data_IF_794145295467
#
_entry.id   IF_794145295467
#
_cell.length_a   1.000
_cell.length_b   1.000
_cell.length_c   1.000
_cell.angle_alpha   90.00
_cell.angle_beta   90.00
_cell.angle_gamma   90.00
#
_symmetry.space_group_name_H-M   'P 1'
#
loop_
_entity.id
_entity.type
_entity.pdbx_description
1 polymer ?
#
# COMPACT_ATOMS: atom_id res chain seq x y z
N UNK A 1 8.75 -12.17 0.51
CA UNK A 1 6.93 -12.39 -0.09
C UNK A 1 6.27 -11.82 1.07
N UNK A 2 5.31 -11.25 0.95
CA UNK A 2 4.23 -10.32 1.62
C UNK A 2 2.55 -10.92 1.24
N UNK A 3 2.30 -10.96 2.29
CA UNK A 3 0.74 -10.77 1.91
C UNK A 3 -0.09 -9.86 2.96
N UNK A 4 -1.73 -9.37 3.02
CA UNK A 4 -2.11 -8.81 3.94
C UNK A 4 -2.76 -10.41 4.71
N UNK A 5 -2.56 -10.44 6.02
CA UNK A 5 -3.40 -10.99 7.10
C UNK A 5 -4.55 -10.07 7.65
N UNK A 6 -5.72 -10.78 7.92
CA UNK A 6 -6.72 -10.24 8.42
C UNK A 6 -7.25 -9.78 9.51
N UNK A 7 -6.14 -10.15 10.14
CA UNK A 7 -6.18 -9.77 12.16
C UNK A 7 -4.71 -9.98 12.11
N UNK A 8 -4.50 -8.79 13.32
CA UNK A 8 -3.30 -8.67 13.87
C UNK A 8 -3.69 -8.86 15.58
N UNK A 9 -4.76 -9.05 15.94
CA UNK A 9 -4.84 -9.05 17.56
C UNK A 9 -4.84 -7.47 18.11
N UNK A 10 -5.43 -6.23 17.38
CA UNK A 10 -5.60 -4.93 18.06
C UNK A 10 -6.54 -5.00 19.00
N UNK A 11 -7.11 -4.21 18.78
CA UNK A 11 -8.51 -3.10 19.92
C UNK A 11 -9.53 -3.58 19.09
N UNK A 12 -9.67 -3.87 18.13
CA UNK A 12 -10.59 -4.39 16.68
C UNK A 12 -10.90 -5.30 15.61
N UNK A 13 -11.67 -6.16 15.76
CA UNK A 13 -11.04 -7.21 14.24
C UNK A 13 -11.28 -6.66 13.41
N UNK A 14 -10.19 -7.25 12.41
CA UNK A 14 -9.69 -6.87 11.37
C UNK A 14 -8.62 -6.30 11.26
N UNK A 15 -7.69 -5.82 12.08
CA UNK A 15 -6.53 -5.06 11.73
C UNK A 15 -6.45 -3.56 11.95
N UNK A 16 -7.99 -2.87 11.47
CA UNK A 16 -8.00 -1.49 11.38
C UNK A 16 -9.02 -0.80 12.24
N UNK A 17 -8.27 -1.02 13.70
CA UNK A 17 -9.03 0.04 14.79
C UNK A 17 -8.99 2.14 14.76
N UNK A 18 -10.04 2.47 14.02
CA UNK A 18 -9.99 3.75 13.81
C UNK A 18 -10.02 4.36 15.24
N UNK A 19 -10.13 3.87 16.17
CA UNK A 19 -9.92 4.34 17.55
C UNK A 19 -8.67 4.15 18.77
N UNK A 20 -7.99 3.80 17.87
CA UNK A 20 -6.17 3.75 18.58
C UNK A 20 -5.60 4.61 18.67
N UNK A 21 -5.85 4.63 20.35
CA UNK A 21 -4.92 5.63 20.66
C UNK A 21 -3.67 5.93 20.99
N UNK A 22 -2.62 4.88 20.03
CA UNK A 22 -1.59 4.74 19.99
C UNK A 22 -1.16 2.97 19.25
N UNK A 23 -0.35 3.18 18.95
CA UNK A 23 0.67 2.41 18.00
C UNK A 23 0.09 0.55 18.92
N UNK A 24 -0.07 0.36 20.59
CA UNK A 24 -0.33 -0.66 21.32
C UNK A 24 -1.42 -1.16 21.34
N UNK A 25 -2.33 -0.20 21.10
CA UNK A 25 -3.84 -0.42 20.94
C UNK A 25 -4.15 -1.18 19.25
N UNK A 26 -3.08 -1.15 18.23
CA UNK A 26 -3.37 -1.55 16.77
C UNK A 26 -3.02 -3.32 16.64
N UNK A 27 -2.77 -3.93 17.70
CA UNK A 27 -2.28 -5.04 17.91
C UNK A 27 -0.72 -5.23 17.87
N UNK A 28 -0.13 -6.90 17.59
CA UNK A 28 0.96 -7.13 17.76
C UNK A 28 1.92 -6.75 16.76
N UNK A 29 2.64 -6.46 17.03
CA UNK A 29 4.32 -5.96 16.30
C UNK A 29 5.17 -6.91 16.36
N UNK A 30 5.21 -7.61 15.71
CA UNK A 30 6.31 -8.94 15.52
C UNK A 30 7.32 -8.26 14.82
N UNK A 31 8.40 -8.28 15.47
CA UNK A 31 9.59 -8.12 14.91
C UNK A 31 10.43 -9.24 14.27
N UNK A 32 11.18 -8.39 13.53
CA UNK A 32 12.18 -9.81 12.58
C UNK A 32 12.42 -11.15 13.12
N UNK A 33 11.50 -11.82 13.14
CA UNK A 33 11.52 -13.11 14.60
C UNK A 33 12.12 -14.52 13.23
N UNK A 34 12.77 -15.19 13.07
CA UNK A 34 13.02 -16.56 12.37
C UNK A 34 11.85 -17.39 12.49
N UNK A 35 11.04 -17.96 11.55
CA UNK A 35 10.02 -18.64 11.74
C UNK A 35 10.19 -20.06 11.65
N UNK A 36 11.59 -20.60 11.12
CA UNK A 36 12.43 -21.45 10.39
C UNK A 36 13.81 -21.25 10.42
N UNK A 37 14.18 -22.47 11.89
CA UNK A 37 15.62 -22.42 11.99
C UNK A 37 15.93 -23.92 11.50
N UNK A 38 17.28 -23.56 10.78
CA UNK A 38 17.66 -25.05 10.48
C UNK A 38 16.98 -26.06 9.44
N UNK A 39 15.79 -25.52 8.96
CA UNK A 39 14.86 -26.02 8.09
C UNK A 39 13.87 -26.60 9.63
N UNK A 40 14.10 -26.33 10.33
CA UNK A 40 12.90 -26.98 11.83
C UNK A 40 11.71 -25.26 11.62
N UNK A 41 10.59 -26.08 12.01
CA UNK A 41 9.82 -24.90 12.50
C UNK A 41 9.87 -24.35 14.00
N UNK A 42 9.75 -23.21 14.19
CA UNK A 42 9.89 -22.51 15.25
C UNK A 42 8.13 -22.44 16.08
N UNK A 43 8.11 -23.66 16.49
CA UNK A 43 6.33 -24.01 17.23
C UNK A 43 6.07 -22.92 17.57
N UNK A 44 6.74 -22.97 18.61
CA UNK A 44 6.74 -21.36 20.14
C UNK A 44 6.25 -20.16 19.71
N UNK A 45 7.01 -19.72 18.12
CA UNK A 45 7.09 -18.76 17.62
C UNK A 45 5.41 -18.76 16.80
N UNK A 46 5.19 -19.64 16.10
CA UNK A 46 4.18 -20.25 15.68
C UNK A 46 2.93 -20.09 16.21
N UNK A 47 2.98 -20.49 17.51
CA UNK A 47 1.73 -20.46 18.26
C UNK A 47 1.20 -18.86 18.99
N UNK A 48 2.51 -18.47 19.28
CA UNK A 48 2.50 -16.81 19.73
C UNK A 48 1.84 -16.06 18.70
N UNK A 49 1.98 -16.57 17.44
CA UNK A 49 1.28 -14.96 16.40
C UNK A 49 0.01 -16.09 16.17
N UNK A 50 -0.27 -17.46 16.33
CA UNK A 50 -1.36 -17.38 15.86
C UNK A 50 -2.18 -16.98 17.59
N UNK A 51 -1.90 -17.35 18.31
CA UNK A 51 -2.82 -16.88 19.38
C UNK A 51 -2.94 -15.21 19.75
N UNK A 52 -2.40 -14.56 19.39
CA UNK A 52 -2.61 -13.13 18.84
C UNK A 52 -3.45 -12.72 17.50
N UNK A 53 -4.21 -13.94 16.42
CA UNK A 53 -4.50 -13.93 15.49
C UNK A 53 -6.59 -14.28 15.91
N UNK A 54 -7.23 -13.80 15.71
CA UNK A 54 -8.74 -13.97 15.25
C UNK A 54 -9.04 -14.51 14.34
N UNK A 55 -8.60 -14.98 13.67
CA UNK A 55 -8.51 -15.78 12.17
C UNK A 55 -8.17 -17.02 12.39
N UNK A 56 -8.88 -18.09 11.92
CA UNK A 56 -8.14 -19.37 11.99
C UNK A 56 -7.20 -20.06 10.23
N UNK A 57 -7.19 -19.00 9.76
CA UNK A 57 -6.44 -19.22 8.42
C UNK A 57 -5.30 -18.68 8.64
N UNK A 58 -4.40 -17.68 9.67
CA UNK A 58 -3.62 -16.96 10.28
C UNK A 58 -2.54 -17.84 9.98
N UNK A 59 -2.58 -18.78 10.33
CA UNK A 59 -1.60 -20.12 9.99
C UNK A 59 -1.29 -20.59 8.36
N UNK A 60 -2.29 -20.79 8.27
CA UNK A 60 -2.46 -21.07 6.23
C UNK A 60 -1.70 -20.11 5.88
N UNK A 61 -2.34 -19.10 6.11
CA UNK A 61 -1.30 -17.83 5.33
C UNK A 61 -0.05 -17.27 5.72
N UNK A 62 0.78 -17.45 6.88
CA UNK A 62 1.82 -17.75 7.03
C UNK A 62 2.42 -19.01 6.54
N UNK A 63 2.23 -20.13 6.79
CA UNK A 63 2.88 -21.26 6.13
C UNK A 63 2.90 -21.04 4.18
N UNK A 64 2.01 -20.22 3.81
CA UNK A 64 1.72 -20.11 2.54
C UNK A 64 3.24 -19.19 1.80
N UNK A 65 3.59 -18.12 2.58
CA UNK A 65 4.42 -17.16 2.92
C UNK A 65 6.11 -17.65 2.64
N UNK A 66 6.06 -19.00 3.63
CA UNK A 66 7.16 -20.01 4.21
C UNK A 66 7.51 -20.56 2.92
N UNK A 67 6.61 -21.56 2.07
CA UNK A 67 6.44 -22.37 1.01
C UNK A 67 6.40 -21.23 -0.03
N UNK A 68 5.99 -20.17 -0.41
CA UNK A 68 6.60 -19.11 -1.57
C UNK A 68 7.96 -18.93 -1.56
N UNK A 69 8.58 -18.66 -0.11
CA UNK A 69 9.82 -17.95 -0.04
C UNK A 69 10.43 -19.35 -0.73
N UNK A 70 10.63 -20.66 -0.19
CA UNK A 70 11.37 -21.85 -0.18
C UNK A 70 11.53 -22.36 -1.29
N UNK A 71 10.30 -22.47 -1.87
CA UNK A 71 9.98 -22.25 -3.80
C UNK A 71 10.67 -21.40 -4.14
N UNK A 72 10.92 -20.23 -4.18
CA UNK A 72 12.07 -19.32 -4.88
C UNK A 72 13.18 -19.53 -4.43
N UNK A 73 13.83 -20.06 -3.49
CA UNK A 73 15.24 -20.02 -3.13
C UNK A 73 15.51 -21.58 -3.93
N UNK A 74 14.52 -22.52 -4.10
CA UNK A 74 14.57 -23.52 -4.85
C UNK A 74 15.19 -23.29 -6.26
N UNK A 75 14.47 -22.77 -7.02
CA UNK A 75 14.08 -22.06 -8.48
C UNK A 75 15.96 -21.16 -8.69
N UNK A 76 16.14 -20.51 -7.46
CA UNK A 76 17.19 -19.57 -7.69
C UNK A 76 18.58 -19.98 -7.66
N UNK A 77 18.88 -21.46 -6.57
CA UNK A 77 19.39 -22.52 -6.86
C UNK A 77 19.96 -23.10 -8.31
N UNK A 78 18.63 -23.17 -8.99
CA UNK A 78 18.74 -24.12 -10.48
C UNK A 78 19.27 -22.73 -11.30
N UNK A 79 18.85 -21.42 -11.18
CA UNK A 79 19.56 -20.60 -11.64
C UNK A 79 21.14 -20.44 -11.63
N UNK A 80 21.49 -20.35 -10.82
CA UNK A 80 22.54 -20.20 -9.91
C UNK A 80 23.84 -21.72 -10.29
N UNK A 81 23.33 -22.91 -10.36
CA UNK A 81 24.11 -24.01 -11.35
C UNK A 81 23.92 -23.89 -12.20
N UNK A 82 22.80 -23.21 -13.07
CA UNK A 82 22.86 -23.40 -14.42
C UNK A 82 23.98 -22.07 -14.81
N UNK A 83 24.09 -21.21 -14.14
CA UNK A 83 24.81 -19.74 -15.22
C UNK A 83 25.91 -19.59 -14.19
N UNK A 84 26.31 -20.17 -13.14
CA UNK A 84 27.32 -19.85 -11.83
C UNK A 84 27.01 -18.44 -10.90
N UNK A 85 27.23 -18.02 -10.33
CA UNK A 85 27.21 -16.95 -9.19
C UNK A 85 27.23 -15.30 -9.32
N UNK A 86 28.68 -15.23 -9.98
CA UNK A 86 28.92 -14.11 -11.16
C UNK A 86 28.24 -13.73 -11.96
N UNK A 87 27.77 -14.57 -12.76
CA UNK A 87 27.29 -13.93 -13.46
C UNK A 87 25.80 -13.78 -13.34
N UNK A 88 25.17 -14.78 -12.46
CA UNK A 88 23.72 -13.90 -11.98
C UNK A 88 23.54 -13.07 -11.07
N UNK A 89 24.84 -13.00 -9.76
CA UNK A 89 25.18 -11.21 -9.97
C UNK A 89 25.28 -10.18 -10.88
N UNK A 90 25.66 -9.98 -11.31
CA UNK A 90 25.96 -9.69 -12.91
C UNK A 90 24.61 -9.06 -13.39
N UNK A 91 23.70 -10.08 -13.78
CA UNK A 91 22.44 -10.35 -14.42
C UNK A 91 21.80 -9.14 -13.56
N UNK A 92 21.30 -9.40 -11.89
CA UNK A 92 21.08 -8.68 -11.03
C UNK A 92 21.10 -7.36 -11.19
N UNK A 93 22.74 -6.67 -11.04
CA UNK A 93 23.24 -5.51 -10.93
C UNK A 93 23.04 -5.23 -12.39
N UNK A 94 22.82 -5.80 -13.57
CA UNK A 94 22.07 -4.97 -14.90
C UNK A 94 21.06 -4.62 -15.39
N UNK A 95 20.21 -5.52 -14.20
CA UNK A 95 18.80 -5.66 -14.40
C UNK A 95 17.95 -4.39 -13.77
N UNK A 96 18.66 -3.96 -12.54
CA UNK A 96 18.49 -2.83 -11.38
C UNK A 96 19.19 -1.62 -12.29
N UNK A 97 20.60 -1.56 -12.64
CA UNK A 97 20.62 -0.47 -14.00
C UNK A 97 19.82 0.01 -14.85
N UNK A 98 19.71 -1.03 -15.75
CA UNK A 98 18.28 -0.93 -16.52
C UNK A 98 17.42 -0.57 -16.61
N UNK A 99 16.36 -0.53 -15.38
CA UNK A 99 15.28 0.42 -14.53
C UNK A 99 15.70 1.48 -14.20
N UNK A 100 16.37 1.70 -13.41
CA UNK A 100 17.23 3.33 -13.16
C UNK A 100 17.13 4.28 -14.65
N UNK A 101 18.02 3.43 -15.56
CA UNK A 101 18.14 4.26 -16.42
C UNK A 101 16.80 4.00 -17.32
N UNK A 102 15.35 3.36 -17.95
CA UNK A 102 14.27 3.52 -18.10
C UNK A 102 13.75 4.58 -17.59
N UNK A 103 13.64 4.38 -16.25
CA UNK A 103 13.16 6.01 -15.26
C UNK A 103 13.50 6.94 -15.96
N UNK A 104 14.55 7.13 -15.69
CA UNK A 104 15.53 8.40 -16.30
C UNK A 104 15.18 8.81 -17.68
N UNK A 105 14.99 7.88 -18.36
CA UNK A 105 14.95 8.41 -19.79
C UNK A 105 13.12 8.48 -19.50
N UNK A 106 12.19 8.32 -19.65
CA UNK A 106 10.91 8.53 -19.40
C UNK A 106 11.07 10.08 -18.56
N UNK A 107 11.08 9.99 -17.38
CA UNK A 107 11.13 11.59 -17.10
C UNK A 107 11.92 12.42 -17.22
N UNK A 108 13.00 12.00 -18.20
CA UNK A 108 13.51 13.56 -18.88
C UNK A 108 12.56 13.68 -20.33
N UNK A 109 11.61 13.48 -20.89
CA UNK A 109 10.46 13.36 -21.52
C UNK A 109 9.37 14.11 -21.04
N UNK A 110 9.15 14.44 -19.59
CA UNK A 110 8.32 15.33 -18.66
C UNK A 110 8.69 16.54 -19.09
N UNK A 111 8.01 17.94 -18.79
CA UNK A 111 8.37 18.88 -18.86
C UNK A 111 9.36 19.37 -17.62
N UNK A 112 10.00 20.00 -17.41
CA UNK A 112 11.01 20.28 -16.49
C UNK A 112 10.34 21.56 -15.66
N UNK A 113 9.60 21.32 -14.41
CA UNK A 113 8.43 22.44 -13.95
C UNK A 113 9.23 21.48 -12.05
N UNK A 114 7.83 22.83 -11.48
CA UNK A 114 7.89 22.57 -10.20
C UNK A 114 6.40 21.97 -10.31
N UNK A 115 5.59 21.08 -10.05
CA UNK A 115 4.25 20.86 -10.00
C UNK A 115 3.65 20.69 -8.39
N UNK A 116 2.67 21.43 -7.89
CA UNK A 116 2.33 21.33 -6.59
C UNK A 116 0.15 21.10 -6.95
N UNK A 117 0.33 20.32 -5.50
CA UNK A 117 -1.11 20.00 -4.88
C UNK A 117 -1.17 20.24 -3.77
N UNK A 118 -2.65 20.14 -3.09
CA UNK A 118 -3.20 19.89 -2.08
C UNK A 118 -4.72 19.05 -2.43
N UNK A 119 -4.05 18.31 -1.10
CA UNK A 119 -5.69 17.11 -1.12
C UNK A 119 -5.95 16.60 0.51
N UNK A 120 -6.91 16.62 0.85
CA UNK A 120 -7.45 16.72 2.26
C UNK A 120 -8.22 15.60 2.52
N UNK A 121 -7.45 14.98 3.44
CA UNK A 121 -8.56 13.38 4.27
C UNK A 121 -9.88 14.34 4.74
N UNK A 122 -11.04 14.01 4.26
CA UNK A 122 -12.26 14.36 4.75
C UNK A 122 -12.28 14.33 6.38
N UNK A 123 -13.22 15.39 6.58
CA UNK A 123 -13.88 15.65 8.23
C UNK A 123 -14.48 14.23 8.46
N UNK A 124 -14.12 13.98 9.95
CA UNK A 124 -15.17 13.59 10.45
C UNK A 124 -16.70 14.29 11.06
N UNK A 125 -17.88 13.54 11.00
CA UNK A 125 -18.89 14.47 11.45
C UNK A 125 -18.87 14.83 13.11
N UNK A 126 -17.89 14.59 14.05
CA UNK A 126 -17.65 15.08 15.42
C UNK A 126 -16.52 16.03 15.22
N UNK A 127 -16.63 17.05 14.04
CA UNK A 127 -15.85 18.31 13.84
C UNK A 127 -14.85 18.83 13.62
N UNK A 128 -13.86 18.01 13.31
CA UNK A 128 -12.78 17.58 13.29
C UNK A 128 -11.98 18.79 11.97
N UNK A 129 -11.35 19.35 12.21
CA UNK A 129 -10.28 20.10 10.66
C UNK A 129 -9.81 18.72 10.16
N UNK A 130 -10.01 18.49 8.93
CA UNK A 130 -9.81 18.02 7.53
C UNK A 130 -7.58 17.64 7.92
N UNK A 131 -6.93 16.94 7.48
CA UNK A 131 -5.92 16.75 7.32
C UNK A 131 -4.96 17.08 5.87
N UNK A 132 -4.78 18.21 6.23
CA UNK A 132 -3.83 18.43 4.61
C UNK A 132 -2.88 17.59 4.40
N UNK A 133 -2.33 17.12 2.68
CA UNK A 133 -1.58 16.55 2.10
C UNK A 133 -1.36 17.27 1.28
N UNK A 134 0.28 17.84 1.57
CA UNK A 134 0.46 18.83 0.54
C UNK A 134 1.63 18.09 -0.56
N UNK A 135 1.83 18.21 -1.80
CA UNK A 135 2.76 17.32 -2.52
C UNK A 135 3.29 18.49 -3.57
N UNK A 136 4.58 18.52 -3.79
CA UNK A 136 5.30 19.18 -4.39
C UNK A 136 6.27 18.32 -5.46
N UNK A 137 6.00 17.67 -6.94
CA UNK A 137 6.66 17.26 -7.90
C UNK A 137 7.59 18.09 -9.14
N UNK A 138 9.30 17.81 -8.36
CA UNK A 138 10.12 18.49 -8.70
C UNK A 138 10.62 18.00 -9.91
N UNK A 139 10.52 18.36 -11.49
CA UNK A 139 11.26 17.39 -12.67
C UNK A 139 12.35 18.49 -13.04
N UNK A 140 13.79 17.98 -13.04
CA UNK A 140 14.88 18.49 -13.76
C UNK A 140 15.43 17.53 -14.64
N UNK A 141 15.60 17.97 -15.88
CA UNK A 141 15.93 16.84 -16.73
C UNK A 141 15.64 15.28 -16.85
N UNK A 142 16.39 14.55 -15.79
CA UNK A 142 16.57 13.39 -15.79
C UNK A 142 15.81 12.82 -13.71
N UNK A 143 15.65 14.20 -13.64
CA UNK A 143 15.92 13.65 -11.61
C UNK A 143 13.88 13.89 -11.27
N UNK A 144 13.65 12.92 -11.05
CA UNK A 144 12.24 13.38 -10.00
C UNK A 144 12.30 13.37 -8.97
N UNK A 145 12.36 14.64 -7.97
CA UNK A 145 11.72 14.52 -6.49
C UNK A 145 10.30 14.98 -6.02
N UNK A 146 10.01 14.54 -5.06
CA UNK A 146 8.70 14.62 -4.59
C UNK A 146 9.14 14.62 -3.31
N UNK A 147 8.04 16.28 -2.76
CA UNK A 147 8.52 17.13 -1.63
C UNK A 147 6.78 16.16 -0.90
N UNK A 148 6.66 16.60 0.38
CA UNK A 148 5.58 16.63 1.11
C UNK A 148 5.46 17.78 2.28
N UNK A 149 6.99 18.48 2.43
CA UNK A 149 6.58 19.50 2.88
C UNK A 149 5.74 20.37 2.92
N UNK A 150 5.12 20.49 4.28
CA UNK A 150 3.54 21.61 4.16
C UNK A 150 2.64 20.69 4.35
N UNK A 151 2.69 19.52 4.74
CA UNK A 151 2.07 18.55 4.93
C UNK A 151 1.42 18.91 6.52
N UNK A 152 0.19 18.65 6.82
CA UNK A 152 -0.26 18.74 8.57
C UNK A 152 0.69 17.85 9.42
N UNK A 153 0.67 19.07 10.00
CA UNK A 153 2.19 18.03 11.57
C UNK A 153 1.43 18.30 12.87
N UNK A 154 -0.01 19.04 13.22
CA UNK A 154 -0.66 19.00 13.92
C UNK A 154 -0.78 17.82 15.18
N UNK A 155 -0.78 18.22 16.38
CA UNK A 155 -0.53 17.26 17.10
C UNK A 155 -1.91 15.82 17.40
N UNK A 156 -2.77 16.38 17.27
CA UNK A 156 -4.27 16.18 16.98
C UNK A 156 -4.69 15.55 16.26
N UNK A 157 -4.25 15.37 14.96
CA UNK A 157 -5.00 14.70 13.69
C UNK A 157 -4.58 13.24 14.20
N UNK A 158 -5.34 12.19 13.68
CA UNK A 158 -6.01 10.89 14.06
C UNK A 158 -5.63 9.86 13.05
N UNK A 159 -5.47 10.10 11.60
CA UNK A 159 -4.92 9.52 10.75
C UNK A 159 -3.49 9.78 10.10
N UNK A 160 -2.31 8.71 10.39
CA UNK A 160 -1.08 8.99 10.24
C UNK A 160 -0.61 7.42 9.16
N UNK A 161 0.50 7.93 8.47
CA UNK A 161 0.95 6.80 7.34
C UNK A 161 2.12 7.06 7.82
N UNK A 162 2.80 5.27 7.86
CA UNK A 162 4.40 5.48 8.27
C UNK A 162 5.09 5.74 7.02
N UNK A 163 6.55 6.74 7.24
CA UNK A 163 7.24 6.46 6.35
C UNK A 163 7.34 5.72 5.10
N UNK A 164 7.46 4.12 5.41
CA UNK A 164 7.12 2.83 4.58
C UNK A 164 6.03 2.80 4.17
N UNK A 165 4.88 3.09 4.52
CA UNK A 165 3.70 3.26 3.49
C UNK A 165 3.80 4.30 2.69
N UNK A 166 3.90 5.89 3.12
CA UNK A 166 4.10 6.76 2.19
C UNK A 166 4.70 6.37 0.87
N UNK A 167 5.82 5.87 1.17
CA UNK A 167 6.99 5.51 0.29
C UNK A 167 6.81 4.45 -0.62
N UNK A 168 5.56 3.82 -0.23
CA UNK A 168 5.11 2.29 -1.11
C UNK A 168 3.71 3.02 -1.70
N UNK A 169 3.13 4.16 -1.52
CA UNK A 169 2.18 4.96 -2.23
C UNK A 169 2.59 5.57 -3.80
N UNK A 170 3.93 6.62 -3.15
CA UNK A 170 4.49 7.31 -3.99
C UNK A 170 4.86 5.78 -4.86
N UNK A 171 6.00 5.39 -5.14
CA UNK A 171 6.49 4.28 -5.97
C UNK A 171 5.11 3.75 -6.69
N UNK A 172 4.05 3.34 -5.74
CA UNK A 172 3.02 2.45 -6.62
C UNK A 172 2.21 3.76 -7.84
N UNK A 173 2.13 5.16 -7.35
CA UNK A 173 1.25 6.07 -8.17
C UNK A 173 1.95 6.22 -9.36
N UNK A 174 3.46 6.37 -9.08
CA UNK A 174 4.15 6.88 -10.48
C UNK A 174 4.69 6.03 -11.38
N UNK A 175 4.43 4.19 -10.57
CA UNK A 175 4.54 2.86 -11.44
C UNK A 175 3.79 2.70 -12.58
N UNK A 176 2.03 3.60 -11.64
CA UNK A 176 0.84 3.17 -12.57
C UNK A 176 1.24 4.30 -13.55
N UNK A 177 1.42 5.55 -13.40
CA UNK A 177 1.54 6.48 -14.20
C UNK A 177 2.59 6.83 -15.40
N UNK A 178 3.76 5.62 -15.12
CA UNK A 178 4.74 5.60 -16.17
C UNK A 178 4.82 4.46 -17.23
N UNK A 179 5.37 4.48 -17.63
CA UNK A 179 5.90 3.05 -18.58
C UNK A 179 5.21 1.89 -18.44
N UNK A 180 4.40 0.99 -18.22
CA UNK A 180 4.51 -0.76 -17.59
C UNK A 180 5.70 -1.36 -18.48
N UNK A 181 6.44 -0.80 -19.40
CA UNK A 181 7.63 -2.00 -19.82
C UNK A 181 8.61 -1.76 -18.66
N UNK A 182 8.66 -0.51 -17.79
CA UNK A 182 9.89 -0.36 -16.79
C UNK A 182 9.95 -1.35 -15.75
N UNK A 183 10.86 -2.08 -15.35
CA UNK A 183 11.00 -3.26 -14.35
C UNK A 183 11.15 -2.19 -12.80
N UNK A 184 10.10 -2.87 -12.22
CA UNK A 184 9.96 -2.33 -10.63
C UNK A 184 10.99 -2.49 -9.89
N UNK A 185 12.12 -2.27 -10.02
CA UNK A 185 12.82 -2.82 -8.40
C UNK A 185 13.73 -1.39 -8.23
N UNK A 186 14.89 -2.02 -7.46
CA UNK A 186 15.66 -0.76 -6.82
C UNK A 186 16.33 -0.09 -7.58
N UNK A 187 16.17 0.30 -8.81
CA UNK A 187 16.86 0.96 -9.61
C UNK A 187 15.54 1.81 -10.00
N UNK A 188 14.38 1.17 -10.07
CA UNK A 188 13.33 2.77 -10.04
C UNK A 188 13.11 2.81 -8.52
N UNK A 189 13.03 2.43 -7.64
CA UNK A 189 12.60 3.23 -6.28
C UNK A 189 14.01 4.25 -5.82
N UNK A 190 15.16 3.75 -6.27
CA UNK A 190 16.35 4.68 -5.86
C UNK A 190 16.26 5.89 -7.01
N UNK A 191 15.95 6.24 -7.71
CA UNK A 191 15.38 6.96 -8.97
C UNK A 191 14.49 8.17 -8.65
N UNK A 192 13.83 7.71 -7.41
CA UNK A 192 12.70 9.00 -7.16
C UNK A 192 13.45 9.61 -5.48
N UNK A 193 13.58 11.07 -5.45
CA UNK A 193 14.11 11.36 -4.46
C UNK A 193 12.68 12.00 -3.68
N UNK A 194 12.99 11.54 -2.70
CA UNK A 194 11.37 11.04 -1.93
C UNK A 194 11.45 12.08 -0.59
N UNK A 195 11.43 13.51 0.05
CA UNK A 195 10.88 14.43 0.60
C UNK A 195 9.98 14.16 1.86
N UNK A 196 10.22 13.60 2.82
CA UNK A 196 9.05 13.03 4.19
C UNK A 196 8.99 13.75 5.49
N UNK A 197 9.19 15.31 5.57
CA UNK A 197 9.75 15.81 7.05
C UNK A 197 8.50 15.05 8.05
N UNK A 198 9.97 14.56 9.28
CA UNK A 198 9.41 14.04 10.38
C UNK A 198 8.28 14.60 11.17
N UNK A 199 7.58 13.97 12.00
CA UNK A 199 6.39 14.61 12.68
C UNK A 199 5.45 14.93 11.72
N UNK A 200 5.14 14.92 10.61
CA UNK A 200 3.89 15.15 9.98
C UNK A 200 3.27 14.13 9.74
N UNK A 201 1.69 14.05 9.42
CA UNK A 201 0.81 13.04 8.64
C UNK A 201 1.39 11.82 7.92
N UNK A 202 2.64 12.01 7.18
CA UNK A 202 3.18 11.20 6.58
C UNK A 202 4.34 10.42 6.63
N UNK A 203 4.97 10.68 8.06
CA UNK A 203 5.93 10.34 8.73
C UNK A 203 5.73 10.54 10.44
N UNK A 204 4.99 10.25 11.19
CA UNK A 204 4.65 10.02 12.68
C UNK A 204 5.60 10.13 13.50
N UNK A 205 5.42 10.79 14.24
CA UNK A 205 6.56 10.58 15.93
C UNK A 205 6.19 8.87 15.97
N UNK A 206 7.31 8.51 16.80
CA UNK A 206 7.08 6.74 17.30
C UNK A 206 5.53 6.89 18.25
N UNK A 207 5.29 5.97 18.52
CA UNK A 207 3.89 5.42 19.58
C UNK A 207 2.66 6.29 18.82
N UNK A 208 2.42 6.77 17.44
CA UNK A 208 0.97 6.88 17.09
C UNK A 208 0.45 5.84 16.22
N UNK A 209 -0.78 5.77 16.11
CA UNK A 209 -1.77 5.47 15.28
C UNK A 209 -1.69 5.55 14.08
N UNK A 210 -1.24 4.34 13.56
CA UNK A 210 -0.95 4.22 12.21
C UNK A 210 -1.69 3.07 11.30
N UNK A 211 -2.35 2.40 12.13
CA UNK A 211 -3.37 1.41 11.51
C UNK A 211 -4.66 2.06 10.02
N UNK A 212 -5.15 3.17 10.10
CA UNK A 212 -5.97 3.69 9.00
C UNK A 212 -5.17 3.98 7.78
N UNK A 213 -3.21 4.45 8.29
CA UNK A 213 -2.70 4.56 7.30
C UNK A 213 -2.94 4.51 5.58
N UNK A 214 -3.16 3.23 5.58
CA UNK A 214 -3.15 2.34 4.36
C UNK A 214 -4.24 3.19 3.50
N UNK A 215 -5.33 3.21 4.20
CA UNK A 215 -6.81 4.37 3.36
C UNK A 215 -6.52 5.87 3.52
N UNK A 216 -5.94 6.08 4.62
CA UNK A 216 -6.34 8.08 4.99
C UNK A 216 -4.58 7.99 6.22
N UNK A 217 -3.59 8.83 5.88
CA UNK A 217 -3.53 9.80 4.49
C UNK A 217 -3.02 9.02 3.04
N UNK A 218 -2.42 7.76 3.62
CA UNK A 218 -1.94 6.72 1.90
C UNK A 218 -2.58 7.06 0.96
N UNK A 219 -3.74 7.11 0.39
CA UNK A 219 -4.43 7.37 -0.44
C UNK A 219 -4.36 8.71 -1.15
N UNK A 220 -4.20 9.46 -0.15
CA UNK A 220 -4.29 11.16 -0.47
C UNK A 220 -2.69 11.51 -0.91
N UNK A 221 -1.72 10.58 -0.64
CA UNK A 221 0.02 10.48 -1.21
C UNK A 221 -0.52 10.48 -3.02
N UNK A 222 -1.20 9.59 -3.09
CA UNK A 222 -1.09 8.98 -4.49
C UNK A 222 -2.32 9.92 -5.27
N UNK A 223 -3.52 10.24 -4.32
CA UNK A 223 -4.14 11.18 -5.12
C UNK A 223 -3.18 12.86 -5.46
N UNK A 224 -2.42 13.35 -4.57
CA UNK A 224 -1.86 14.46 -4.63
C UNK A 224 -0.73 14.35 -5.66
N UNK A 225 0.29 13.41 -5.54
CA UNK A 225 0.92 13.01 -6.67
C UNK A 225 0.15 12.80 -8.28
N UNK A 226 -1.11 12.38 -8.49
CA UNK A 226 -2.20 11.94 -9.44
C UNK A 226 -2.25 13.84 -10.15
N UNK A 227 -2.49 13.96 -9.23
CA UNK A 227 -3.25 15.92 -9.38
C UNK A 227 -1.98 16.91 -9.65
N UNK A 228 -0.89 16.63 -8.64
CA UNK A 228 -0.06 17.28 -9.09
C UNK A 228 0.79 16.91 -10.86
N UNK A 229 0.81 16.22 -10.96
CA UNK A 229 1.28 15.46 -12.47
C UNK A 229 0.27 15.14 -13.53
N UNK A 230 -1.00 15.79 -13.17
CA UNK A 230 -2.18 15.73 -14.32
C UNK A 230 -1.67 16.57 -15.37
N UNK A 231 -1.11 17.42 -15.61
CA UNK A 231 -0.84 18.73 -16.43
C UNK A 231 0.59 18.04 -17.32
N UNK A 232 1.58 17.48 -16.64
CA UNK A 232 2.42 16.04 -17.81
C UNK A 232 2.43 15.14 -18.31
N UNK A 233 1.70 14.17 -17.61
CA UNK A 233 1.30 13.02 -18.02
C UNK A 233 -0.77 12.49 -18.03
N UNK A 234 -1.25 13.61 -18.69
CA UNK A 234 -2.40 13.61 -18.52
C UNK A 234 -3.54 12.69 -18.86
N UNK A 235 -3.02 11.53 -19.95
CA UNK A 235 -3.44 10.41 -20.41
C UNK A 235 -3.37 9.18 -19.13
N UNK A 236 -2.27 9.28 -18.27
CA UNK A 236 -1.99 8.45 -16.98
C UNK A 236 -2.06 9.24 -15.67
N UNK A 237 -2.58 10.28 -15.48
CA UNK A 237 -2.54 11.02 -14.38
C UNK A 237 -3.90 10.56 -13.60
N UNK A 238 -4.32 9.00 -13.37
CA UNK A 238 -5.89 8.45 -12.81
C UNK A 238 -5.11 8.62 -10.92
N UNK A 239 -5.90 9.22 -10.42
CA UNK A 239 -5.37 8.38 -9.00
C UNK A 239 -5.88 7.09 -8.90
N UNK A 240 -5.00 6.35 -7.92
CA UNK A 240 -5.27 5.17 -7.49
C UNK A 240 -6.34 5.12 -6.78
N UNK A 241 -7.79 5.00 -7.37
CA UNK A 241 -8.85 5.27 -6.48
C UNK A 241 -9.34 3.72 -5.36
N UNK A 242 -8.25 4.40 -4.17
CA UNK A 242 -9.12 3.28 -2.98
C UNK A 242 -10.01 3.51 -2.44
N UNK A 243 -10.36 4.86 -2.58
CA UNK A 243 -11.43 5.58 -1.68
C UNK A 243 -12.94 5.44 -1.22
N UNK A 244 -12.88 4.25 -2.03
CA UNK A 244 -14.49 3.54 -2.05
C UNK A 244 -14.25 2.19 -1.25
N UNK A 245 -13.42 2.20 -0.80
CA UNK A 245 -13.31 0.74 0.79
C UNK A 245 -13.94 1.22 1.81
N UNK A 246 -14.74 1.74 2.25
CA UNK A 246 -15.42 1.72 3.20
C UNK A 246 -16.06 0.32 4.07
N UNK A 247 -14.99 0.05 4.01
CA UNK A 247 -15.51 -1.67 4.92
C UNK A 247 -16.55 -1.57 6.50
N UNK A 248 -17.51 -1.98 6.15
CA UNK A 248 -18.54 -1.94 7.10
C UNK A 248 -18.31 -3.77 7.83
N UNK A 249 -17.32 -3.57 9.20
CA UNK A 249 -17.34 -4.53 9.79
C UNK A 249 -18.29 -4.98 10.85
N UNK A 250 -19.53 -5.60 10.06
CA UNK A 250 -20.71 -5.88 10.51
C UNK A 250 -20.54 -6.99 11.17
N UNK A 251 -20.68 -7.45 12.77
CA UNK A 251 -20.34 -8.52 13.29
C UNK A 251 -21.77 -8.79 13.47
N UNK A 252 -22.60 -10.17 12.91
CA UNK A 252 -23.73 -10.49 11.95
C UNK A 252 -23.33 -11.84 13.08
N UNK A 253 -23.85 -12.69 14.44
CA UNK A 253 -24.16 -13.96 14.47
C UNK A 253 -24.56 -14.68 13.47
N UNK A 254 -23.47 -15.30 12.33
CA UNK A 254 -23.90 -16.87 11.48
C UNK A 254 -24.64 -17.92 12.41
N UNK A 255 -25.51 -18.57 12.25
CA UNK A 255 -25.88 -20.01 13.21
C UNK A 255 -24.67 -20.39 13.31
N UNK A 256 -24.61 -21.82 14.16
CA UNK A 256 -23.59 -22.49 14.44
C UNK A 256 -23.07 -23.95 13.70
N UNK A 257 -23.61 -24.11 12.33
CA UNK A 257 -23.69 -24.80 11.09
C UNK A 257 -22.66 -24.68 10.03
N UNK A 258 -22.41 -23.11 10.06
CA UNK A 258 -21.45 -22.41 9.09
C UNK A 258 -20.44 -22.33 9.24
N UNK A 259 -19.39 -22.75 8.74
CA UNK A 259 -17.80 -22.40 8.27
C UNK A 259 -17.84 -20.91 9.00
N UNK A 260 -16.92 -20.54 9.84
CA UNK A 260 -16.36 -19.44 10.25
C UNK A 260 -15.87 -19.02 9.01
N UNK A 261 -16.57 -17.82 8.29
CA UNK A 261 -15.39 -16.88 7.27
C UNK A 261 -15.57 -15.91 7.59
N UNK A 262 -14.74 -15.02 7.82
CA UNK A 262 -14.35 -13.57 7.69
C UNK A 262 -13.75 -13.22 6.02
N UNK A 263 -15.00 -13.78 5.16
CA UNK A 263 -14.76 -13.13 3.76
C UNK A 263 -14.57 -11.51 3.77
N UNK A 264 -13.16 -11.36 3.18
CA UNK A 264 -13.13 -9.78 2.88
C UNK A 264 -14.10 -10.06 1.02
N UNK A 265 -15.22 -9.58 1.30
CA UNK A 265 -16.29 -9.53 -0.16
C UNK A 265 -15.55 -7.86 -0.90
N UNK A 266 -15.39 -8.24 -1.62
CA UNK A 266 -14.97 -7.32 -2.68
C UNK A 266 -16.02 -7.37 -3.30
N UNK A 267 -17.10 -6.39 -3.73
CA UNK A 267 -18.56 -6.03 -4.07
C UNK A 267 -18.24 -4.63 -5.08
N UNK A 268 -18.13 -5.15 -6.39
CA UNK A 268 -18.66 -4.33 -7.24
C UNK A 268 -19.77 -3.30 -7.47
N UNK A 269 -19.73 -2.10 -7.53
CA UNK A 269 -21.57 -1.11 -7.77
C UNK A 269 -21.49 -2.11 -8.70
N UNK A 270 -23.04 -1.89 -8.99
CA UNK A 270 -23.84 -2.60 -10.05
C UNK A 270 -24.33 -0.86 -10.94
N UNK A 271 -23.29 -1.13 -12.13
CA UNK A 271 -23.59 0.07 -13.02
C UNK A 271 -24.99 0.40 -13.27
N UNK A 272 -25.51 1.66 -13.20
CA UNK A 272 -26.63 2.07 -13.55
C UNK A 272 -27.01 1.75 -14.72
N UNK A 273 -28.37 1.17 -14.90
CA UNK A 273 -28.90 0.71 -15.98
C UNK A 273 -29.78 1.66 -15.97
N UNK A 274 -29.75 2.85 -17.36
CA UNK A 274 -30.50 3.38 -17.48
C UNK A 274 -32.05 2.74 -17.81
N UNK A 275 -33.10 3.55 -17.39
CA UNK A 275 -34.58 3.18 -17.64
C UNK A 275 -34.83 3.79 -19.24
N UNK A 276 -34.78 2.92 -19.80
CA UNK A 276 -35.28 3.57 -21.21
C UNK A 276 -37.19 2.90 -20.89
N UNK A 277 -37.75 4.09 -21.16
CA UNK A 277 -39.20 3.55 -21.15
C UNK A 277 -39.53 3.31 -22.73
N UNK A 278 -39.89 1.93 -22.99
CA UNK A 278 -40.85 1.63 -23.37
C UNK A 278 -42.62 1.48 -23.88
N UNK A 279 -42.71 2.16 -23.73
CA UNK A 279 -44.67 1.99 -24.34
C UNK A 279 -45.02 0.59 -24.66
N UNK A 280 -45.78 -0.13 -24.41
CA UNK A 280 -45.84 -0.94 -24.74
C UNK A 280 -47.46 -0.95 -24.87
N UNK A 281 -48.25 -0.73 -26.31
CA UNK A 281 -49.69 -0.88 -26.78
C UNK A 281 -50.35 -1.97 -26.45
N UNK A 282 -51.70 -1.95 -25.98
CA UNK A 282 -52.43 -2.63 -25.76
C UNK A 282 -52.45 -3.60 -27.11
N UNK A 283 -53.43 -4.37 -27.43
CA UNK A 283 -54.33 -5.25 -28.02
C UNK A 283 -54.82 -6.56 -27.30
N UNK A 284 -55.91 -6.66 -27.27
CA UNK A 284 -57.01 -7.80 -26.97
C UNK A 284 -56.75 -7.89 -25.76
#
# INVERSE_FOLDING_TARGET
IQCHHADTGGGAPGGYNVNAPDIWAEGVRFPALKLVEKGTKRRDVEYMMAANSRTPTFLGDLRAQVGATELGVRRLKEVLARFGTETVRGAVRAIIAHARRRFREEVARWPDGVYESDVYVDHDPHGKRDIHVHCAVTVRGSALTIDFTGSDDRPDIQAYSTFGNTRGYVVAQLASMMDPSIPKNEGFFDAIDLIVPEGCCLNPPPGKSVAAGTHHPGTEVGEAIAKALESVVPERSCPRSTRWACRRSSSVPIPATARCSSITRWIPSPRTAARSGGRTAGAR
#
